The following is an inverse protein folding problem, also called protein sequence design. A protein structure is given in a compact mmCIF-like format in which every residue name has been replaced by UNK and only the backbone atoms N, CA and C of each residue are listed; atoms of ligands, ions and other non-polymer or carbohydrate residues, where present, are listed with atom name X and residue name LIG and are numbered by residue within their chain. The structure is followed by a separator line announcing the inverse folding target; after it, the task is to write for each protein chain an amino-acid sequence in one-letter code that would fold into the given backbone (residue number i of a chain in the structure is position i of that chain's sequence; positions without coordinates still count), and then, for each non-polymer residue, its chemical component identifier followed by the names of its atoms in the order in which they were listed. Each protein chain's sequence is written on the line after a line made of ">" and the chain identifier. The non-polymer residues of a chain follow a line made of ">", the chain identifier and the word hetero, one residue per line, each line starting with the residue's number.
data_IF_928611461875
#
_entry.id   IF_928611461875
#
_cell.length_a   1.000
_cell.length_b   1.000
_cell.length_c   1.000
_cell.angle_alpha   90.00
_cell.angle_beta   90.00
_cell.angle_gamma   90.00
#
_symmetry.space_group_name_H-M   'P 1'
#
loop_
_entity.id
_entity.type
_entity.pdbx_description
1 polymer ?
#
# COMPACT_ATOMS: atom_id res chain seq x y z
N UNK A 1 -4.67 -65.45 -52.78
CA UNK A 1 -4.76 -65.28 -51.13
C UNK A 1 -4.20 -64.07 -50.57
N UNK A 2 -4.92 -63.32 -50.15
CA UNK A 2 -5.38 -62.04 -49.53
C UNK A 2 -3.93 -61.93 -48.65
N UNK A 3 -3.26 -60.65 -49.00
CA UNK A 3 -2.63 -60.13 -48.13
C UNK A 3 -3.18 -58.73 -47.54
N UNK A 4 -3.32 -58.56 -46.47
CA UNK A 4 -4.18 -57.88 -45.70
C UNK A 4 -3.82 -58.16 -44.00
N UNK A 5 -4.16 -57.53 -43.01
CA UNK A 5 -3.17 -57.36 -42.01
C UNK A 5 -1.93 -57.24 -41.73
N UNK A 6 -1.31 -55.65 -42.15
CA UNK A 6 -0.04 -55.30 -41.30
C UNK A 6 0.25 -54.11 -41.29
N UNK A 7 -0.86 -53.21 -40.87
CA UNK A 7 -1.07 -51.44 -41.23
C UNK A 7 -2.12 -50.84 -39.78
N UNK A 8 -2.01 -51.88 -38.42
CA UNK A 8 -2.97 -50.78 -37.81
C UNK A 8 -2.34 -51.22 -36.24
N UNK A 9 -1.07 -50.82 -36.22
CA UNK A 9 -0.34 -50.24 -34.56
C UNK A 9 0.22 -49.58 -34.64
N UNK A 10 0.24 -47.92 -35.18
CA UNK A 10 1.19 -46.90 -35.01
C UNK A 10 0.32 -45.93 -34.84
N UNK A 11 -1.07 -45.90 -34.17
CA UNK A 11 -2.06 -44.74 -33.67
C UNK A 11 -2.20 -44.70 -32.02
N UNK A 12 -1.14 -44.67 -31.58
CA UNK A 12 -1.43 -45.20 -30.62
C UNK A 12 -0.39 -44.13 -28.97
N UNK A 13 0.58 -43.17 -29.80
CA UNK A 13 1.17 -42.49 -28.78
C UNK A 13 1.43 -41.05 -29.48
N UNK A 14 0.30 -41.13 -29.73
CA UNK A 14 0.18 -39.37 -29.56
C UNK A 14 -1.12 -38.80 -29.03
N UNK A 15 -1.65 -39.45 -27.84
CA UNK A 15 -2.21 -38.24 -26.79
C UNK A 15 -1.07 -38.37 -25.46
N UNK A 16 -0.12 -38.27 -25.57
CA UNK A 16 0.62 -37.14 -24.47
C UNK A 16 -0.25 -35.74 -24.62
N UNK A 17 -1.34 -35.62 -23.99
CA UNK A 17 -1.97 -34.81 -23.38
C UNK A 17 -0.64 -33.99 -22.43
N UNK A 18 -0.27 -33.07 -23.66
CA UNK A 18 0.54 -31.53 -22.95
C UNK A 18 -0.65 -31.04 -21.84
N UNK A 19 -0.83 -31.50 -21.12
CA UNK A 19 -1.56 -30.91 -19.59
C UNK A 19 -0.50 -29.91 -19.91
N UNK A 20 -1.19 -28.81 -20.05
CA UNK A 20 -1.05 -27.23 -19.94
C UNK A 20 -0.24 -27.24 -18.03
N UNK A 21 0.57 -27.56 -17.98
CA UNK A 21 1.48 -27.31 -16.34
C UNK A 21 1.20 -26.00 -16.18
N UNK A 22 -0.09 -25.45 -15.48
CA UNK A 22 -0.26 -24.25 -14.80
C UNK A 22 1.11 -23.51 -14.25
N UNK A 23 1.69 -22.58 -14.61
CA UNK A 23 2.98 -22.45 -13.48
C UNK A 23 3.04 -22.34 -12.71
N UNK A 24 3.59 -22.97 -11.82
CA UNK A 24 3.16 -23.18 -10.55
C UNK A 24 4.22 -22.34 -9.68
N UNK A 25 4.97 -22.08 -10.23
CA UNK A 25 5.91 -20.89 -10.33
C UNK A 25 5.07 -19.39 -10.16
N UNK A 26 4.27 -19.04 -10.87
CA UNK A 26 3.11 -18.24 -11.25
C UNK A 26 2.46 -17.99 -10.00
N UNK A 27 1.86 -19.34 -9.87
CA UNK A 27 1.19 -19.81 -8.66
C UNK A 27 1.21 -19.00 -7.57
N UNK A 28 2.46 -19.37 -7.40
CA UNK A 28 3.12 -19.76 -6.32
C UNK A 28 3.72 -17.79 -5.84
N UNK A 29 3.66 -17.49 -6.55
CA UNK A 29 3.88 -15.66 -6.40
C UNK A 29 2.83 -14.78 -6.58
N UNK A 30 1.97 -15.68 -7.12
CA UNK A 30 0.53 -14.85 -6.75
C UNK A 30 -0.03 -14.76 -6.05
N UNK A 31 0.29 -15.95 -5.20
CA UNK A 31 -0.33 -16.49 -3.77
C UNK A 31 0.26 -15.89 -2.24
N UNK A 32 1.54 -15.57 -2.41
CA UNK A 32 2.35 -14.66 -1.50
C UNK A 32 2.27 -13.53 -1.97
N UNK A 33 2.09 -12.76 -3.09
CA UNK A 33 1.28 -11.62 -3.64
C UNK A 33 0.09 -11.51 -2.53
N UNK A 34 -0.88 -11.93 -2.75
CA UNK A 34 -2.30 -11.83 -2.28
C UNK A 34 -2.03 -12.17 -0.65
N UNK A 35 -1.29 -13.02 -0.39
CA UNK A 35 -1.29 -13.35 1.07
C UNK A 35 -0.54 -11.80 2.16
N UNK A 36 0.52 -11.27 1.27
CA UNK A 36 0.77 -9.95 1.91
C UNK A 36 0.15 -8.87 1.40
N UNK A 37 -0.84 -8.63 0.73
CA UNK A 37 -1.76 -7.91 0.70
C UNK A 37 -3.00 -7.87 1.81
N UNK A 38 -3.01 -9.40 1.96
CA UNK A 38 -4.08 -9.85 3.46
C UNK A 38 -3.17 -9.08 4.49
N UNK A 39 -2.06 -9.47 4.32
CA UNK A 39 -1.27 -9.14 6.00
C UNK A 39 -1.28 -7.11 6.08
N UNK A 40 -1.35 -6.75 4.98
CA UNK A 40 -1.29 -5.17 4.95
C UNK A 40 -2.86 -4.60 5.44
N UNK A 41 -3.84 -5.08 4.90
CA UNK A 41 -5.05 -4.51 4.88
C UNK A 41 -5.69 -4.92 6.39
N UNK A 42 -5.38 -6.27 6.87
CA UNK A 42 -5.13 -6.24 8.49
C UNK A 42 -4.30 -5.25 9.13
N UNK A 43 -3.14 -4.80 8.81
CA UNK A 43 -2.75 -4.01 9.47
C UNK A 43 -3.15 -2.63 9.54
N UNK A 44 -3.75 -2.36 8.34
CA UNK A 44 -3.93 -0.56 8.37
C UNK A 44 -5.30 -0.77 8.88
N UNK A 45 -6.32 -1.91 9.12
CA UNK A 45 -7.60 -1.80 9.98
C UNK A 45 -7.08 -1.89 11.84
N UNK A 46 -5.45 -2.37 12.26
CA UNK A 46 -5.34 -2.13 13.43
C UNK A 46 -4.74 -0.61 13.24
N UNK A 47 -4.47 -0.10 12.30
CA UNK A 47 -3.96 1.07 12.66
C UNK A 47 -4.97 2.31 12.92
N UNK A 48 -5.88 1.75 12.14
CA UNK A 48 -7.22 3.00 12.62
C UNK A 48 -7.90 2.26 13.86
N UNK A 49 -8.26 1.33 14.22
CA UNK A 49 -8.29 0.85 15.67
C UNK A 49 -7.39 1.75 17.05
N UNK A 50 -6.16 1.91 16.59
CA UNK A 50 -5.32 2.93 17.16
C UNK A 50 -5.26 4.34 17.45
N UNK A 51 -6.19 5.03 16.58
CA UNK A 51 -6.29 5.96 16.67
C UNK A 51 -7.50 6.44 18.09
N UNK A 52 -7.91 5.59 18.64
CA UNK A 52 -8.62 5.85 20.20
C UNK A 52 -7.74 6.17 21.56
N UNK A 53 -6.12 6.38 20.74
CA UNK A 53 -5.27 5.79 22.03
C UNK A 53 -5.27 7.36 21.71
N UNK A 54 -5.23 8.20 21.16
CA UNK A 54 -4.39 8.99 20.41
C UNK A 54 -4.79 10.31 21.68
N UNK A 55 -3.60 11.00 22.18
CA UNK A 55 -3.87 12.17 23.18
C UNK A 55 -4.24 13.56 22.21
N UNK A 56 -5.69 13.31 22.02
CA UNK A 56 -6.25 14.88 21.75
C UNK A 56 -6.28 16.13 22.39
N UNK A 57 -5.49 16.29 23.47
CA UNK A 57 -5.05 17.02 24.27
C UNK A 57 -3.83 17.62 24.07
N UNK A 58 -3.09 16.83 23.93
CA UNK A 58 -1.47 17.09 24.16
C UNK A 58 -0.98 18.41 22.72
N UNK A 59 -0.64 19.37 23.79
CA UNK A 59 -0.52 20.70 22.35
C UNK A 59 0.65 20.40 21.53
N UNK A 60 0.28 21.29 20.35
CA UNK A 60 1.26 21.31 19.14
C UNK A 60 1.86 22.79 19.39
N UNK A 61 2.41 22.92 20.27
CA UNK A 61 2.81 24.54 20.59
C UNK A 61 4.75 24.44 20.34
N UNK A 62 4.97 24.12 18.92
CA UNK A 62 6.16 24.27 18.67
C UNK A 62 6.48 25.98 17.94
N UNK A 63 7.40 26.91 18.04
CA UNK A 63 7.45 27.90 18.13
C UNK A 63 7.07 28.12 16.18
N UNK A 64 7.70 26.95 15.61
CA UNK A 64 7.37 27.21 13.75
C UNK A 64 6.11 26.81 13.65
N UNK A 65 5.45 25.64 14.13
CA UNK A 65 4.03 25.65 13.81
C UNK A 65 3.26 26.50 14.47
N UNK A 66 3.24 27.19 15.59
CA UNK A 66 2.42 28.34 16.53
C UNK A 66 2.59 29.72 15.18
N UNK A 67 3.60 29.80 14.70
CA UNK A 67 3.69 30.86 13.59
C UNK A 67 3.18 31.08 12.15
N UNK A 68 2.92 29.55 12.24
CA UNK A 68 1.83 29.64 10.32
C UNK A 68 0.30 29.94 11.27
N UNK A 69 -0.55 30.04 9.33
CA UNK A 69 -1.85 30.56 9.69
C UNK A 69 -2.52 29.16 9.97
N UNK A 70 -4.46 29.31 9.90
CA UNK A 70 -5.10 28.79 9.89
C UNK A 70 -4.86 27.47 9.10
N UNK A 71 -5.18 27.76 7.80
CA UNK A 71 -4.37 26.68 6.63
C UNK A 71 -3.61 25.81 6.61
N UNK A 72 -2.26 26.64 6.69
CA UNK A 72 -1.15 25.78 6.74
C UNK A 72 -1.37 24.90 7.85
N UNK A 73 -1.55 25.14 9.38
CA UNK A 73 -1.84 24.21 10.69
C UNK A 73 -2.78 22.92 9.89
N UNK A 74 -3.53 23.18 9.02
CA UNK A 74 -5.10 22.16 8.76
C UNK A 74 -4.13 20.81 7.77
N UNK A 75 -3.07 22.02 6.59
CA UNK A 75 -2.42 21.40 5.65
C UNK A 75 -1.45 20.34 6.46
N UNK A 76 -0.59 20.59 7.36
CA UNK A 76 0.31 19.93 8.23
C UNK A 76 -0.25 18.65 8.82
N UNK A 77 -1.52 19.25 9.60
CA UNK A 77 -2.42 17.91 10.14
C UNK A 77 -2.95 16.66 9.63
N UNK A 78 -3.80 17.12 8.17
CA UNK A 78 -4.00 16.52 6.99
C UNK A 78 -2.64 15.52 6.88
N UNK A 79 -1.66 16.27 6.55
CA UNK A 79 -0.65 15.68 6.22
C UNK A 79 -0.18 14.58 7.39
N UNK A 80 -0.20 14.88 8.51
CA UNK A 80 0.02 14.06 9.54
C UNK A 80 -0.66 12.80 9.77
N UNK A 81 -1.99 13.32 9.22
CA UNK A 81 -2.58 12.31 9.22
C UNK A 81 -2.42 11.09 8.52
N UNK A 82 -2.32 11.54 7.04
CA UNK A 82 -1.42 10.40 6.13
C UNK A 82 0.01 10.11 6.09
N UNK A 83 0.87 10.06 7.28
CA UNK A 83 1.79 10.00 7.48
C UNK A 83 2.00 9.26 8.18
N UNK A 84 0.99 9.32 9.18
CA UNK A 84 0.97 8.01 10.33
C UNK A 84 0.32 7.06 10.23
N UNK A 85 -0.96 7.28 9.17
CA UNK A 85 -1.55 6.21 8.61
C UNK A 85 -0.26 5.13 7.58
N UNK A 86 0.24 5.68 6.84
CA UNK A 86 1.61 4.73 6.18
C UNK A 86 2.77 4.25 6.96
N UNK A 87 3.26 5.21 8.18
CA UNK A 87 4.02 4.53 8.51
C UNK A 87 4.00 3.57 9.53
N UNK A 88 2.37 3.32 10.33
CA UNK A 88 2.27 2.65 10.62
C UNK A 88 1.83 0.90 10.11
N UNK A 89 2.09 1.01 8.98
CA UNK A 89 2.00 -0.06 8.04
C UNK A 89 3.35 -0.02 7.21
N UNK A 90 4.29 0.31 7.13
CA UNK A 90 5.08 0.59 6.33
C UNK A 90 5.99 -0.92 5.90
N UNK A 91 6.12 -1.73 7.22
CA UNK A 91 6.47 -3.07 6.75
C UNK A 91 5.57 -3.66 5.93
N UNK A 92 4.60 -3.93 6.34
CA UNK A 92 3.20 -4.74 5.28
C UNK A 92 3.27 -3.90 4.10
N UNK A 93 3.29 -2.92 3.80
CA UNK A 93 3.13 -2.00 2.58
C UNK A 93 5.38 -2.76 1.69
N UNK A 94 5.68 -2.53 2.36
CA UNK A 94 7.51 -3.11 1.79
C UNK A 94 7.00 -4.50 1.66
N UNK A 95 6.48 -5.18 2.61
CA UNK A 95 6.38 -6.78 1.95
C UNK A 95 5.39 -6.96 0.81
N UNK A 96 4.22 -6.57 1.30
CA UNK A 96 3.43 -6.42 -0.33
C UNK A 96 4.19 -5.77 -1.57
N UNK A 97 4.59 -4.83 -1.41
CA UNK A 97 5.31 -4.29 -2.75
C UNK A 97 6.32 -5.27 -3.39
N UNK A 98 6.95 -5.98 -2.42
CA UNK A 98 8.19 -6.98 -3.10
C UNK A 98 7.60 -7.61 -3.70
N UNK A 99 6.33 -8.60 -3.06
CA UNK A 99 6.07 -9.98 -3.64
C UNK A 99 4.80 -9.38 -4.94
N UNK A 100 4.82 -7.89 -4.72
CA UNK A 100 3.96 -7.61 -6.25
C UNK A 100 5.12 -7.35 -7.81
N UNK A 101 5.87 -7.08 -7.07
CA UNK A 101 7.26 -6.77 -8.13
C UNK A 101 7.74 -7.56 -8.63
N UNK A 102 7.97 -8.80 -7.33
CA UNK A 102 8.20 -10.49 -7.72
C UNK A 102 7.05 -10.89 -8.51
N UNK A 103 6.18 -10.86 -8.23
CA UNK A 103 4.85 -11.90 -9.50
C UNK A 103 5.20 -10.89 -11.23
N UNK A 104 4.89 -9.80 -10.89
CA UNK A 104 4.62 -8.78 -12.35
C UNK A 104 6.27 -8.76 -13.19
N UNK A 105 7.23 -8.91 -12.45
CA UNK A 105 8.63 -9.48 -12.98
C UNK A 105 8.50 -10.84 -13.97
N UNK A 106 7.57 -11.22 -13.63
CA UNK A 106 7.57 -13.40 -13.61
C UNK A 106 6.50 -13.37 -14.74
N UNK A 107 5.37 -12.58 -14.52
CA UNK A 107 3.89 -13.25 -15.01
C UNK A 107 3.43 -12.18 -16.27
N UNK A 108 4.50 -11.05 -16.52
CA UNK A 108 4.27 -9.87 -16.74
C UNK A 108 2.77 -9.23 -16.71
N UNK A 109 1.95 -9.75 -15.94
CA UNK A 109 0.80 -9.38 -15.12
C UNK A 109 0.86 -8.22 -14.53
N UNK A 110 0.67 -7.10 -15.16
CA UNK A 110 1.04 -5.65 -14.80
C UNK A 110 -0.63 -4.98 -14.34
N UNK A 111 -1.33 -5.74 -14.11
CA UNK A 111 -3.05 -5.22 -13.54
C UNK A 111 -2.94 -4.87 -12.06
N UNK A 112 -2.56 -5.58 -11.16
CA UNK A 112 -2.28 -5.48 -9.54
C UNK A 112 -1.13 -4.41 -9.66
N UNK A 113 0.20 -3.73 -9.99
CA UNK A 113 0.43 -2.92 -10.13
C UNK A 113 0.42 -1.47 -10.02
N UNK A 114 -0.40 -1.49 -11.69
CA UNK A 114 -1.23 -0.13 -11.70
C UNK A 114 -2.05 0.47 -10.82
N UNK A 115 -2.80 -1.28 -10.31
CA UNK A 115 -3.76 -0.33 -8.92
C UNK A 115 -2.74 0.16 -7.85
N UNK A 116 -1.83 -0.42 -7.48
CA UNK A 116 -1.17 -0.10 -6.86
C UNK A 116 -0.24 1.17 -6.67
N UNK A 117 -0.05 1.57 -7.90
CA UNK A 117 0.59 2.94 -8.22
C UNK A 117 -0.81 3.73 -7.76
N UNK A 118 -1.97 3.83 -8.27
CA UNK A 118 -2.67 4.79 -8.55
C UNK A 118 -3.05 5.17 -6.95
N UNK A 119 -2.77 4.10 -5.97
CA UNK A 119 -3.01 4.09 -4.05
C UNK A 119 -2.06 5.36 -3.66
N UNK A 120 -1.03 4.56 -4.07
CA UNK A 120 0.10 5.52 -4.15
C UNK A 120 0.47 6.97 -4.03
N UNK A 121 0.02 7.57 -5.31
CA UNK A 121 0.35 9.03 -5.53
C UNK A 121 -0.22 9.92 -4.83
N UNK A 122 -1.39 9.61 -3.76
CA UNK A 122 -2.03 10.54 -3.17
C UNK A 122 -2.48 11.63 -3.31
N UNK A 123 -2.52 12.79 -2.62
CA UNK A 123 -2.73 14.10 -2.69
C UNK A 123 -1.82 15.04 -2.99
N UNK A 124 -2.01 15.21 -4.55
CA UNK A 124 -1.01 15.81 -5.26
C UNK A 124 -0.94 17.74 -4.52
N UNK A 125 -2.26 18.23 -4.42
CA UNK A 125 -2.50 19.36 -3.69
C UNK A 125 -2.12 19.79 -2.75
N UNK A 126 -2.26 18.88 -1.95
CA UNK A 126 -1.54 18.40 -0.39
C UNK A 126 0.14 18.63 -0.22
N UNK A 127 0.41 17.74 -1.41
CA UNK A 127 1.94 17.51 -1.46
C UNK A 127 2.37 19.47 -1.84
N UNK A 128 1.95 20.09 -2.97
CA UNK A 128 2.11 20.75 -3.22
C UNK A 128 2.15 22.11 -2.16
N UNK A 129 0.99 21.80 -1.41
CA UNK A 129 0.68 23.28 -0.24
C UNK A 129 2.04 22.76 0.81
N UNK A 130 2.22 21.24 0.97
CA UNK A 130 3.48 21.00 2.37
C UNK A 130 4.57 22.00 1.74
N UNK A 131 5.00 21.72 0.39
CA UNK A 131 6.18 21.90 0.05
C UNK A 131 6.58 23.53 0.13
N UNK A 132 5.55 24.29 -0.09
CA UNK A 132 4.92 25.97 -0.06
C UNK A 132 5.59 25.93 1.13
N UNK A 133 4.80 25.39 2.63
CA UNK A 133 5.28 25.48 3.77
C UNK A 133 6.27 24.96 4.39
N UNK A 134 7.05 24.45 4.46
CA UNK A 134 8.68 23.83 4.14
C UNK A 134 7.81 22.48 4.27
N UNK A 135 9.01 21.62 3.37
CA UNK A 135 8.12 19.84 3.63
C UNK A 135 9.59 19.40 4.78
N UNK A 136 10.69 20.06 4.84
CA UNK A 136 11.47 19.37 6.22
C UNK A 136 10.99 19.79 7.58
N UNK A 137 10.40 21.28 8.00
CA UNK A 137 10.09 21.20 9.66
C UNK A 137 8.84 20.41 9.87
N UNK A 138 8.10 20.27 8.40
CA UNK A 138 6.67 19.57 8.37
C UNK A 138 7.27 18.19 8.98
N UNK A 139 7.84 17.42 7.72
CA UNK A 139 8.54 16.02 8.22
C UNK A 139 9.10 15.59 9.87
N UNK A 140 9.83 16.70 10.19
CA UNK A 140 10.27 16.97 11.72
C UNK A 140 8.80 16.86 12.58
N UNK A 141 8.16 18.09 11.97
CA UNK A 141 7.36 18.02 13.42
C UNK A 141 6.28 17.12 13.07
N UNK A 142 5.44 16.30 11.99
CA UNK A 142 4.55 15.61 12.08
C UNK A 142 5.20 13.88 12.51
N UNK A 143 6.74 13.73 12.47
CA UNK A 143 7.57 12.87 12.97
C UNK A 143 7.79 12.63 14.54
N UNK A 144 7.43 13.85 15.25
CA UNK A 144 7.81 14.20 16.64
C UNK A 144 6.54 14.18 17.30
N UNK A 145 5.11 14.35 16.70
CA UNK A 145 3.96 15.10 17.10
C UNK A 145 2.58 14.01 17.03
N UNK A 146 3.40 13.84 15.58
CA UNK A 146 1.77 13.31 14.71
C UNK A 146 2.03 11.68 14.07
N UNK A 147 2.91 11.12 14.77
CA UNK A 147 3.94 9.67 14.52
C UNK A 147 3.28 8.63 14.53
N UNK A 148 1.91 8.75 15.51
CA UNK A 148 1.08 7.37 16.04
C UNK A 148 -0.34 8.16 15.25
N UNK A 149 -1.09 6.95 14.58
CA UNK A 149 -2.55 6.83 14.06
C UNK A 149 -3.43 7.99 14.77
N UNK A 150 -3.89 8.96 14.31
CA UNK A 150 -5.16 9.57 15.30
C UNK A 150 -6.15 9.82 14.26
N UNK A 151 -7.24 11.14 14.32
CA UNK A 151 -8.53 11.53 13.82
C UNK A 151 -7.84 12.84 13.38
N UNK A 152 -7.49 12.88 11.87
CA UNK A 152 -7.67 14.49 11.63
C UNK A 152 -8.49 15.72 12.23
N UNK A 153 -9.60 15.08 11.74
CA UNK A 153 -11.01 16.21 12.28
C UNK A 153 -11.36 15.97 13.74
N UNK A 154 -11.15 15.32 14.78
CA UNK A 154 -11.24 15.28 16.19
C UNK A 154 -9.98 16.09 16.46
N UNK A 155 -8.48 15.91 16.03
CA UNK A 155 -7.65 16.94 16.34
C UNK A 155 -7.71 18.54 15.48
N UNK A 156 -8.25 18.62 14.44
CA UNK A 156 -9.10 19.44 14.25
C UNK A 156 -9.69 20.77 15.22
N UNK A 157 -10.08 20.21 15.69
CA UNK A 157 -11.16 20.37 16.73
C UNK A 157 -11.16 20.76 17.72
N UNK A 158 -10.15 19.55 18.27
CA UNK A 158 -9.43 20.17 19.80
C UNK A 158 -8.90 21.36 19.69
N UNK A 159 -8.12 21.85 18.42
CA UNK A 159 -6.92 23.09 18.19
C UNK A 159 -7.81 24.16 17.89
N UNK A 160 -9.66 24.88 17.89
CA UNK A 160 -9.81 25.42 17.02
C UNK A 160 -9.81 25.70 15.88
N UNK A 161 -9.06 24.31 14.68
CA UNK A 161 -8.93 24.53 13.34
C UNK A 161 -9.75 24.37 12.72
N UNK A 162 -10.93 24.10 13.43
CA UNK A 162 -12.14 23.25 12.20
C UNK A 162 -12.78 24.72 12.26
#
# INVERSE_FOLDING_TARGET
>A
MHFKYLSLSLILCSLSVQAENPDVWAKQLKTEMESNYTLLNNRVSECKSMRKDFDYSKTLDTQWFTGLDKSEKQAIIKYGFAYASQQCALKERQSYTNSLINYVAYSGDKEPLNEWLKLLEGDKNLQQEINSIGIVDTQKFVSAYLSTPFDALKLLKSHKLF
#
